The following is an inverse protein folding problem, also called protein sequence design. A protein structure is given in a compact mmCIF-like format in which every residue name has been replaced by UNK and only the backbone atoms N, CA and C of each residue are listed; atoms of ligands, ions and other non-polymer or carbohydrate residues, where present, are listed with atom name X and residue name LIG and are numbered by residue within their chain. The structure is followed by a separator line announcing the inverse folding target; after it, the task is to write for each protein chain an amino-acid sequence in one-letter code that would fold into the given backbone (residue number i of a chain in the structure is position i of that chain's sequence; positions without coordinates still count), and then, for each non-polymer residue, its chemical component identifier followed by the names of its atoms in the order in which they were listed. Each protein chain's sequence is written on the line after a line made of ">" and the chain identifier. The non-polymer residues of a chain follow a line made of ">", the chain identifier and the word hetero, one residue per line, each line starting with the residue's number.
data_IF_996778249693
#
_entry.id   IF_996778249693
#
_cell.length_a   1.000
_cell.length_b   1.000
_cell.length_c   1.000
_cell.angle_alpha   90.00
_cell.angle_beta   90.00
_cell.angle_gamma   90.00
#
_symmetry.space_group_name_H-M   'P 1'
#
loop_
_entity.id
_entity.type
_entity.pdbx_description
1 polymer ?
#
# COMPACT_ATOMS: atom_id res chain seq x y z
N UNK A 1 25.65 32.48 -37.49
CA UNK A 1 24.53 32.87 -37.42
C UNK A 1 23.93 31.67 -36.85
N UNK A 2 23.52 31.73 -35.26
CA UNK A 2 22.44 30.93 -34.77
C UNK A 2 21.34 30.84 -34.57
N UNK A 3 20.75 29.51 -35.01
CA UNK A 3 19.37 29.43 -35.18
C UNK A 3 18.85 29.12 -34.00
N UNK A 4 18.31 30.35 -33.33
CA UNK A 4 17.60 29.83 -31.75
C UNK A 4 16.32 28.63 -32.06
N UNK A 5 16.47 27.29 -31.57
CA UNK A 5 14.88 26.65 -31.23
C UNK A 5 14.17 27.13 -31.22
N UNK A 6 12.97 27.63 -31.74
CA UNK A 6 11.69 28.24 -31.14
C UNK A 6 11.04 26.94 -30.25
N UNK A 7 11.01 27.00 -28.74
CA UNK A 7 10.42 26.22 -27.81
C UNK A 7 8.88 26.20 -28.32
N UNK A 8 8.11 24.70 -28.70
CA UNK A 8 6.70 25.39 -28.85
C UNK A 8 6.30 25.09 -27.50
N UNK A 9 5.59 26.27 -27.01
CA UNK A 9 4.14 26.37 -26.16
C UNK A 9 2.86 25.60 -26.39
N UNK A 10 3.06 24.59 -25.83
CA UNK A 10 2.04 24.25 -25.94
C UNK A 10 0.29 24.30 -25.30
N UNK A 11 -0.26 25.16 -26.44
CA UNK A 11 -1.01 25.58 -25.59
C UNK A 11 -2.12 24.72 -24.76
N UNK A 12 -2.08 25.12 -23.00
CA UNK A 12 -3.06 24.46 -22.87
C UNK A 12 -4.51 24.50 -22.69
N UNK A 13 -5.38 23.80 -23.30
CA UNK A 13 -6.33 23.87 -23.53
C UNK A 13 -7.42 24.62 -21.71
N UNK A 14 -8.14 25.45 -22.40
CA UNK A 14 -8.97 26.39 -20.83
C UNK A 14 -9.80 25.04 -20.37
N UNK A 15 -9.49 24.01 -19.80
CA UNK A 15 -10.83 23.12 -18.95
C UNK A 15 -11.04 24.21 -17.65
N UNK A 16 -12.27 24.25 -17.62
CA UNK A 16 -13.17 25.39 -16.23
C UNK A 16 -12.02 25.17 -15.02
N UNK A 17 -11.36 25.97 -15.03
CA UNK A 17 -10.46 26.55 -13.40
C UNK A 17 -11.53 25.91 -12.23
N UNK A 18 -11.27 24.51 -11.42
CA UNK A 18 -11.89 24.81 -10.26
C UNK A 18 -11.47 25.46 -9.46
N UNK A 19 -12.35 25.80 -8.62
CA UNK A 19 -12.09 27.05 -7.76
C UNK A 19 -11.28 26.00 -6.46
N UNK A 20 -11.21 24.91 -6.73
CA UNK A 20 -10.66 23.87 -5.37
C UNK A 20 -8.96 24.23 -6.17
N UNK A 21 -8.11 24.57 -5.13
CA UNK A 21 -6.42 24.26 -5.65
C UNK A 21 -6.29 22.92 -5.33
N UNK A 22 -5.38 22.21 -6.79
CA UNK A 22 -4.94 21.07 -6.98
C UNK A 22 -3.90 21.03 -6.08
N UNK A 23 -3.80 20.35 -4.72
CA UNK A 23 -2.77 19.93 -4.43
C UNK A 23 -1.74 18.87 -5.08
N UNK A 24 -2.31 17.88 -5.05
CA UNK A 24 -1.42 17.18 -5.71
C UNK A 24 -0.93 17.24 -7.23
N UNK A 25 0.51 17.28 -7.51
CA UNK A 25 1.38 17.20 -7.98
C UNK A 25 2.07 16.13 -8.65
N UNK A 26 2.17 15.36 -9.62
CA UNK A 26 3.23 14.55 -9.87
C UNK A 26 4.49 14.99 -9.98
N UNK A 27 5.14 13.98 -8.85
CA UNK A 27 6.74 14.51 -8.79
C UNK A 27 7.68 14.55 -10.28
N UNK A 28 8.61 15.83 -10.17
CA UNK A 28 8.98 15.99 -11.52
C UNK A 28 10.11 14.91 -11.80
N UNK A 29 10.67 14.20 -12.99
CA UNK A 29 11.36 13.31 -13.14
C UNK A 29 12.36 13.25 -12.80
N UNK A 30 13.38 13.95 -12.82
CA UNK A 30 14.80 14.19 -11.35
C UNK A 30 14.80 14.01 -9.73
N UNK A 31 13.43 13.69 -9.62
CA UNK A 31 13.31 13.44 -8.32
C UNK A 31 12.93 12.00 -8.05
N UNK A 32 14.37 11.35 -7.26
CA UNK A 32 14.81 10.29 -6.46
C UNK A 32 13.99 10.14 -5.43
N UNK A 33 13.04 9.28 -5.64
CA UNK A 33 11.89 7.87 -4.96
C UNK A 33 12.85 7.47 -3.73
N UNK A 34 12.80 7.45 -2.56
CA UNK A 34 13.24 6.25 -1.29
C UNK A 34 12.07 5.66 -0.83
N UNK A 35 11.78 4.56 -0.85
CA UNK A 35 11.32 3.98 0.29
C UNK A 35 11.20 4.04 1.66
N UNK A 36 10.73 4.17 2.64
CA UNK A 36 10.63 4.59 3.96
C UNK A 36 11.85 3.32 5.31
N UNK A 37 12.58 2.54 4.07
CA UNK A 37 13.86 1.72 4.91
C UNK A 37 14.93 1.74 3.99
N UNK A 38 14.78 2.59 2.56
CA UNK A 38 15.98 2.50 1.77
C UNK A 38 17.12 2.77 2.67
N UNK A 39 17.32 3.28 3.75
CA UNK A 39 18.63 3.55 4.76
C UNK A 39 19.23 2.62 5.44
N UNK A 40 18.20 1.20 5.53
CA UNK A 40 18.54 0.14 6.25
C UNK A 40 19.65 -1.01 4.70
N UNK A 41 19.07 -0.60 4.15
CA UNK A 41 19.44 -1.54 2.36
C UNK A 41 19.62 -2.88 2.50
N UNK A 42 17.96 -2.91 2.94
CA UNK A 42 17.18 -4.65 2.32
C UNK A 42 17.85 -5.21 1.46
N UNK A 43 17.71 -4.54 0.50
CA UNK A 43 18.57 -5.13 -0.91
C UNK A 43 19.90 -5.82 -0.98
N UNK A 44 20.62 -5.04 -0.45
CA UNK A 44 21.91 -5.61 0.13
C UNK A 44 21.84 -6.42 1.00
N UNK A 45 21.41 -6.76 2.20
CA UNK A 45 21.08 -7.53 2.72
C UNK A 45 20.43 -8.88 2.05
N UNK A 46 19.53 -8.79 1.65
CA UNK A 46 19.33 -9.73 0.77
C UNK A 46 20.26 -10.66 -0.15
N UNK A 47 21.34 -10.24 -0.21
CA UNK A 47 22.20 -10.94 -1.14
C UNK A 47 23.33 -12.02 -0.34
N UNK A 48 22.81 -11.79 0.88
CA UNK A 48 23.79 -12.84 2.06
C UNK A 48 22.63 -14.61 1.52
N UNK A 49 23.22 -15.27 0.63
CA UNK A 49 22.95 -16.16 0.29
C UNK A 49 22.76 -17.18 1.64
N UNK A 50 23.51 -17.43 2.25
CA UNK A 50 24.02 -17.88 4.00
C UNK A 50 22.77 -17.54 4.87
N UNK A 51 21.82 -16.78 4.43
CA UNK A 51 20.26 -16.64 5.45
C UNK A 51 19.66 -18.01 5.77
N UNK A 52 19.38 -17.91 7.01
CA UNK A 52 18.35 -19.20 6.91
C UNK A 52 17.71 -18.92 8.74
N UNK A 53 16.41 -19.10 8.31
CA UNK A 53 15.22 -19.00 9.55
C UNK A 53 14.09 -19.23 8.84
N UNK A 54 13.21 -19.48 9.97
CA UNK A 54 11.81 -19.77 9.51
C UNK A 54 10.91 -18.32 9.34
N UNK A 55 11.40 -17.14 9.46
CA UNK A 55 11.08 -16.08 8.95
C UNK A 55 11.34 -15.26 7.90
N UNK A 56 10.94 -14.90 6.87
CA UNK A 56 11.38 -13.72 5.95
C UNK A 56 10.43 -12.72 6.27
N UNK A 57 11.44 -11.16 5.88
CA UNK A 57 10.79 -10.05 5.42
C UNK A 57 11.41 -9.56 4.00
N UNK A 58 10.61 -8.94 3.79
CA UNK A 58 10.34 -8.14 1.98
C UNK A 58 9.96 -6.52 2.47
N UNK A 59 10.43 -5.30 2.00
CA UNK A 59 9.94 -3.88 1.94
C UNK A 59 9.17 -4.14 0.73
N UNK A 60 7.84 -4.49 -0.08
CA UNK A 60 6.93 -4.13 -0.80
C UNK A 60 7.35 -2.38 -1.49
N UNK A 61 8.14 -1.76 -2.18
CA UNK A 61 8.86 -0.64 -1.88
C UNK A 61 7.72 0.27 -3.05
N UNK A 62 7.66 1.66 -2.66
CA UNK A 62 7.11 2.60 -3.95
C UNK A 62 5.76 2.02 -4.06
N UNK A 63 5.48 1.45 -3.90
CA UNK A 63 3.73 1.31 -4.18
C UNK A 63 2.46 2.43 -3.94
N UNK A 64 2.15 2.83 -4.78
CA UNK A 64 0.96 3.64 -5.08
C UNK A 64 -0.26 3.31 -4.11
N UNK A 65 -0.31 3.89 -2.88
CA UNK A 65 -1.68 4.06 -1.97
C UNK A 65 -2.65 4.93 -1.98
N UNK A 66 -3.80 4.73 -2.29
CA UNK A 66 -4.86 5.46 -2.39
C UNK A 66 -6.13 5.07 -1.07
N UNK A 67 -6.24 6.43 -0.56
CA UNK A 67 -7.45 6.27 0.49
C UNK A 67 -9.02 7.05 -0.22
N UNK A 68 -9.42 5.67 -0.60
CA UNK A 68 -11.07 6.06 -0.86
C UNK A 68 -11.82 6.27 0.26
N UNK A 69 -12.93 6.92 0.22
CA UNK A 69 -14.06 7.72 1.14
C UNK A 69 -15.18 7.38 0.50
N UNK A 70 -16.54 6.74 0.35
CA UNK A 70 -17.57 6.97 -0.51
C UNK A 70 -18.88 6.29 -0.08
N UNK A 71 -20.06 6.39 -0.59
CA UNK A 71 -21.11 5.51 0.06
C UNK A 71 -21.62 4.02 -0.68
N UNK A 72 -20.76 2.85 0.46
CA UNK A 72 -20.76 1.84 -0.22
C UNK A 72 -22.43 1.32 -1.14
N UNK A 73 -23.64 2.21 -0.82
CA UNK A 73 -24.81 2.05 -1.73
C UNK A 73 -24.52 2.51 -3.36
N UNK A 74 -23.40 3.40 -3.40
CA UNK A 74 -23.45 3.89 -4.86
C UNK A 74 -23.09 3.13 -5.91
N UNK A 75 -24.02 3.19 -6.88
CA UNK A 75 -23.64 1.95 -8.11
C UNK A 75 -22.64 2.50 -8.26
N UNK A 76 -22.75 4.15 -8.95
CA UNK A 76 -21.71 4.20 -9.74
C UNK A 76 -19.83 4.13 -9.30
N UNK A 77 -20.22 4.03 -7.96
CA UNK A 77 -18.82 4.04 -7.11
C UNK A 77 -18.17 2.75 -7.16
N UNK A 78 -19.18 1.82 -7.05
CA UNK A 78 -18.87 0.51 -7.38
C UNK A 78 -18.35 0.05 -8.75
N UNK A 79 -19.57 0.71 -9.75
CA UNK A 79 -18.85 0.24 -11.13
C UNK A 79 -18.39 0.84 -11.51
N UNK A 80 -17.41 2.39 -11.35
CA UNK A 80 -16.06 3.17 -11.11
C UNK A 80 -15.18 1.65 -10.86
N UNK A 81 -15.06 1.55 -9.79
CA UNK A 81 -14.05 0.84 -9.27
C UNK A 81 -13.69 -0.29 -10.08
N UNK A 82 -14.85 -1.06 -10.21
CA UNK A 82 -14.58 -2.29 -11.33
C UNK A 82 -13.86 -1.83 -12.47
N UNK A 83 -14.28 -0.48 -12.95
CA UNK A 83 -13.73 -0.58 -14.61
C UNK A 83 -12.34 0.18 -14.77
N UNK A 84 -12.08 1.02 -13.83
CA UNK A 84 -11.01 1.26 -13.55
C UNK A 84 -9.92 0.50 -12.75
N UNK A 85 -9.74 -0.44 -11.89
CA UNK A 85 -9.32 -1.02 -11.29
C UNK A 85 -9.37 -2.79 -11.49
N UNK A 86 -10.15 -2.72 -12.30
CA UNK A 86 -10.46 -4.67 -12.18
C UNK A 86 -10.67 -5.35 -11.56
N UNK A 87 -11.59 -4.62 -10.16
CA UNK A 87 -11.12 -5.16 -8.73
C UNK A 87 -12.56 -4.80 -8.24
N UNK A 88 -13.49 -5.99 -7.67
CA UNK A 88 -14.45 -4.94 -7.08
C UNK A 88 -14.09 -4.77 -5.61
N UNK A 89 -14.77 -3.50 -5.15
CA UNK A 89 -14.69 -3.06 -4.28
C UNK A 89 -14.96 -4.19 -2.74
N UNK A 90 -14.51 -4.35 -1.97
CA UNK A 90 -15.03 -5.20 -0.88
C UNK A 90 -15.81 -5.16 0.07
N UNK A 91 -17.05 -4.81 0.20
CA UNK A 91 -18.33 -4.65 0.84
C UNK A 91 -18.37 -5.24 2.74
N UNK A 92 -17.87 -6.31 2.37
CA UNK A 92 -17.69 -6.93 3.74
C UNK A 92 -16.96 -6.50 5.30
N UNK A 93 -17.07 -6.42 5.78
CA UNK A 93 -16.22 -5.84 7.14
C UNK A 93 -15.15 -6.60 6.97
N UNK A 94 -13.98 -6.52 7.29
CA UNK A 94 -12.69 -7.23 7.20
C UNK A 94 -12.14 -7.82 6.03
N UNK A 95 -12.63 -7.50 4.88
CA UNK A 95 -12.08 -8.22 3.64
C UNK A 95 -11.46 -7.34 2.47
N UNK A 96 -10.68 -7.99 1.79
CA UNK A 96 -10.00 -7.54 0.90
C UNK A 96 -10.16 -8.05 -0.62
N UNK A 97 -9.90 -7.28 -1.38
CA UNK A 97 -10.05 -8.05 -2.91
C UNK A 97 -8.63 -7.41 -3.64
N UNK A 98 -8.33 -8.60 -4.23
CA UNK A 98 -7.00 -8.11 -5.43
C UNK A 98 -6.89 -8.83 -6.05
N UNK A 99 -6.35 -7.84 -7.42
CA UNK A 99 -5.72 -8.68 -9.22
C UNK A 99 -4.57 -8.12 -9.42
N UNK A 100 -3.48 -9.02 -9.75
CA UNK A 100 -2.14 -9.04 -9.96
C UNK A 100 -1.55 -8.14 -8.97
N UNK A 101 -1.11 -7.10 -9.13
CA UNK A 101 -0.32 -6.10 -8.10
C UNK A 101 -1.82 -5.00 -7.62
N UNK A 102 -2.85 -4.92 -7.60
CA UNK A 102 -3.88 -4.42 -7.03
C UNK A 102 -4.49 -4.53 -6.40
N UNK A 103 -4.61 -4.22 -5.29
CA UNK A 103 -5.41 -4.78 -3.76
C UNK A 103 -6.49 -3.49 -3.35
N UNK A 104 -7.47 -4.32 -3.16
CA UNK A 104 -8.71 -2.91 -1.97
C UNK A 104 -8.49 -3.46 -0.74
N UNK A 105 -8.24 -3.24 0.04
CA UNK A 105 -8.60 -3.14 1.65
C UNK A 105 -9.77 -3.14 2.14
N UNK A 106 -10.44 -2.87 3.18
CA UNK A 106 -11.52 -2.61 3.63
C UNK A 106 -10.70 -1.93 5.37
N UNK A 107 -10.89 -0.99 5.25
CA UNK A 107 -10.79 -0.11 6.36
C UNK A 107 -12.05 0.48 7.36
N UNK A 108 -13.07 0.59 6.71
CA UNK A 108 -14.52 1.17 7.61
C UNK A 108 -15.35 1.04 6.40
N UNK A 109 -16.87 1.00 7.46
CA UNK A 109 -18.13 0.88 6.13
C UNK A 109 -18.18 1.32 4.85
N UNK A 110 -16.94 2.91 4.97
CA UNK A 110 -16.79 3.56 3.81
C UNK A 110 -15.96 4.41 3.49
N UNK A 111 -14.57 3.33 4.29
CA UNK A 111 -13.11 3.89 3.60
C UNK A 111 -12.45 1.97 2.91
N UNK A 112 -11.88 2.75 2.03
CA UNK A 112 -11.09 1.24 1.55
C UNK A 112 -9.59 2.12 1.31
N UNK A 113 -8.41 1.31 1.70
CA UNK A 113 -7.31 1.61 0.89
C UNK A 113 -7.32 0.80 -0.55
N UNK A 114 -6.19 1.50 -1.55
CA UNK A 114 -6.54 0.91 -2.51
C UNK A 114 -5.17 0.87 -2.93
N UNK A 115 -3.93 0.21 -2.80
CA UNK A 115 -2.63 -0.20 -2.94
C UNK A 115 -2.69 -0.61 -4.81
N UNK A 116 -1.67 -0.15 -5.53
CA UNK A 116 -1.51 -0.27 -6.57
C UNK A 116 -0.04 -0.02 -7.21
N UNK A 117 0.59 -0.51 -8.42
CA UNK A 117 1.51 -0.49 -9.09
C UNK A 117 2.22 1.15 -8.74
N UNK A 118 3.34 0.91 -7.94
CA UNK A 118 4.27 2.28 -7.83
C UNK A 118 4.21 3.04 -9.27
N UNK A 119 3.62 4.57 -9.13
CA UNK A 119 3.98 5.24 -10.39
C UNK A 119 2.47 5.28 -10.96
N UNK A 120 1.37 4.77 -10.75
CA UNK A 120 0.74 4.45 -11.45
C UNK A 120 -0.82 5.07 -10.69
N UNK A 121 -0.41 5.63 -9.46
CA UNK A 121 -1.42 6.27 -8.15
C UNK A 121 -2.15 7.35 -8.89
N UNK A 122 -0.85 8.58 -9.64
CA UNK A 122 -1.83 9.95 -9.89
C UNK A 122 -3.22 9.43 -11.38
N UNK A 123 -2.39 8.36 -12.09
CA UNK A 123 -3.10 7.97 -13.09
C UNK A 123 -4.43 7.42 -12.76
N UNK A 124 -4.35 6.75 -11.68
CA UNK A 124 -5.87 5.53 -11.43
C UNK A 124 -6.51 6.79 -10.34
N UNK A 125 -5.75 7.75 -10.43
CA UNK A 125 -6.77 9.00 -9.50
C UNK A 125 -7.76 9.76 -10.12
N UNK A 126 -7.11 9.89 -11.40
CA UNK A 126 -7.50 10.73 -12.42
C UNK A 126 -8.76 9.59 -12.89
N UNK A 127 -8.38 8.67 -13.25
CA UNK A 127 -9.44 7.76 -13.59
C UNK A 127 -10.53 7.52 -12.65
N UNK A 128 -10.52 7.47 -11.95
CA UNK A 128 -11.51 7.24 -10.67
C UNK A 128 -12.82 8.55 -10.45
N UNK A 129 -11.67 9.73 -10.19
CA UNK A 129 -12.91 10.83 -10.32
C UNK A 129 -13.46 11.14 -11.41
N UNK A 130 -13.06 10.54 -12.65
CA UNK A 130 -13.76 10.47 -13.84
C UNK A 130 -14.60 9.97 -14.24
N UNK A 131 -14.69 8.52 -13.42
CA UNK A 131 -15.46 7.29 -13.85
C UNK A 131 -16.91 7.73 -12.64
N UNK A 132 -16.40 7.88 -11.38
CA UNK A 132 -17.30 8.06 -10.27
C UNK A 132 -18.22 9.09 -10.29
N UNK A 133 -19.57 8.98 -10.22
CA UNK A 133 -20.53 10.38 -10.01
C UNK A 133 -20.80 10.66 -8.61
N UNK A 134 -20.94 11.61 -8.19
CA UNK A 134 -21.21 11.52 -6.50
C UNK A 134 -20.45 12.22 -5.62
N UNK A 135 -20.82 12.04 -4.56
CA UNK A 135 -19.57 12.73 -3.18
C UNK A 135 -19.13 11.37 -2.91
N UNK A 136 -17.54 11.62 -3.28
CA UNK A 136 -16.19 10.97 -3.14
C UNK A 136 -14.74 11.76 -2.39
N UNK A 137 -14.23 11.27 -1.62
CA UNK A 137 -13.17 11.47 -1.12
C UNK A 137 -12.16 10.25 -1.76
N UNK A 138 -10.93 10.55 -2.59
CA UNK A 138 -10.07 9.77 -2.66
C UNK A 138 -8.33 10.30 -2.29
N UNK A 139 -7.34 9.95 -1.93
CA UNK A 139 -6.51 10.75 -1.41
C UNK A 139 -4.96 9.85 -1.31
N UNK A 140 -4.27 10.43 -2.46
CA UNK A 140 -3.12 9.71 -2.51
C UNK A 140 -2.25 9.98 -1.32
N UNK A 141 -2.15 8.73 -0.28
CA UNK A 141 -1.25 8.94 0.56
C UNK A 141 0.21 7.93 0.22
N UNK A 142 0.44 7.57 -0.77
CA UNK A 142 1.61 6.69 -1.24
C UNK A 142 3.00 7.16 -0.44
N UNK A 143 3.96 8.57 -0.83
CA UNK A 143 4.65 8.44 0.22
C UNK A 143 4.66 8.90 1.86
N UNK A 144 3.37 8.45 2.36
CA UNK A 144 3.02 8.50 4.02
C UNK A 144 2.96 6.71 4.61
N UNK A 145 3.21 5.74 3.54
CA UNK A 145 3.92 4.04 3.92
C UNK A 145 4.13 3.74 2.84
N UNK A 146 4.48 2.98 3.94
CA UNK A 146 5.12 1.41 2.86
C UNK A 146 4.40 -0.11 3.11
N UNK A 147 4.23 -1.14 2.89
CA UNK A 147 4.50 -2.32 2.69
C UNK A 147 5.33 -3.19 3.56
N UNK A 148 5.27 -3.76 4.08
CA UNK A 148 6.55 -4.46 5.01
C UNK A 148 5.23 -6.33 4.88
N UNK A 149 5.94 -7.38 3.97
CA UNK A 149 5.34 -8.79 3.71
C UNK A 149 6.24 -9.31 4.61
N UNK A 150 5.17 -10.00 5.28
CA UNK A 150 6.40 -11.37 6.75
C UNK A 150 5.76 -12.67 5.70
N UNK A 151 6.44 -13.40 6.02
CA UNK A 151 6.34 -14.71 5.66
C UNK A 151 7.48 -16.02 5.99
N UNK A 152 6.94 -17.64 5.74
CA UNK A 152 7.57 -18.29 6.25
C UNK A 152 6.68 -18.90 7.45
N UNK A 153 6.90 -20.29 7.75
CA UNK A 153 6.45 -20.95 8.60
C UNK A 153 6.27 -21.01 10.16
N UNK A 154 7.03 -19.76 10.76
CA UNK A 154 7.57 -19.19 11.70
C UNK A 154 6.62 -17.64 11.81
N UNK A 155 6.55 -17.55 10.65
CA UNK A 155 5.88 -16.02 10.31
C UNK A 155 4.88 -15.66 11.31
N UNK A 156 3.83 -16.29 11.50
CA UNK A 156 2.78 -16.66 12.57
C UNK A 156 3.10 -15.96 14.19
N UNK A 157 3.93 -16.72 14.79
CA UNK A 157 4.33 -16.53 15.69
C UNK A 157 4.87 -15.38 16.11
N UNK A 158 5.81 -14.88 15.04
CA UNK A 158 6.26 -13.42 15.01
C UNK A 158 4.86 -12.35 15.52
N UNK A 159 3.84 -12.95 14.81
CA UNK A 159 2.47 -11.61 14.55
C UNK A 159 1.95 -11.98 15.89
N UNK A 160 2.24 -13.47 16.34
CA UNK A 160 1.74 -13.81 17.94
C UNK A 160 2.38 -12.93 19.38
N UNK A 161 2.99 -12.83 18.94
CA UNK A 161 4.29 -11.64 19.79
C UNK A 161 3.83 -10.35 19.62
N UNK A 162 3.29 -9.84 18.87
CA UNK A 162 3.05 -9.01 18.15
C UNK A 162 1.89 -7.77 18.20
N UNK A 163 0.77 -8.62 17.85
CA UNK A 163 -0.85 -7.85 18.26
C UNK A 163 -1.33 -8.57 18.96
N UNK A 164 -2.43 -8.02 19.74
CA UNK A 164 -3.67 -8.84 20.18
C UNK A 164 -4.59 -9.27 19.43
N UNK A 165 -4.39 -9.12 18.27
CA UNK A 165 -5.37 -9.94 17.26
C UNK A 165 -5.33 -11.44 17.10
N UNK A 166 -6.45 -11.98 17.03
CA UNK A 166 -6.10 -13.52 16.94
C UNK A 166 -5.94 -13.60 15.63
N UNK A 167 -4.49 -14.15 15.61
CA UNK A 167 -4.00 -14.52 14.38
C UNK A 167 -4.09 -16.14 13.73
N UNK A 168 -5.18 -16.95 14.61
CA UNK A 168 -5.25 -18.00 14.74
C UNK A 168 -5.82 -18.46 12.81
N UNK A 169 -5.76 -19.12 11.95
CA UNK A 169 -5.87 -20.06 10.94
C UNK A 169 -7.59 -19.67 10.52
N UNK A 170 -8.39 -20.13 11.74
CA UNK A 170 -9.67 -20.14 11.81
C UNK A 170 -9.99 -18.67 11.79
N UNK A 171 -9.62 -17.34 12.81
CA UNK A 171 -9.93 -15.91 13.50
C UNK A 171 -9.60 -15.29 11.82
N UNK A 172 -8.30 -15.73 11.53
CA UNK A 172 -7.72 -14.76 10.47
C UNK A 172 -7.25 -15.41 9.20
N UNK A 173 -8.18 -16.44 8.03
CA UNK A 173 -7.84 -16.73 6.85
C UNK A 173 -7.57 -16.11 6.04
N UNK A 174 -6.86 -16.45 5.29
CA UNK A 174 -6.48 -16.26 3.60
C UNK A 174 -7.90 -14.99 3.51
N UNK A 175 -7.18 -13.71 2.83
CA UNK A 175 -7.61 -12.80 2.24
C UNK A 175 -9.08 -12.05 3.21
N UNK A 176 -7.99 -12.16 4.46
CA UNK A 176 -8.62 -11.47 5.39
C UNK A 176 -7.93 -10.30 5.77
N UNK A 177 -8.34 -8.79 6.22
CA UNK A 177 -7.68 -7.79 6.64
C UNK A 177 -8.07 -7.34 7.39
N UNK A 178 -7.25 -6.17 8.51
CA UNK A 178 -7.83 -5.84 9.57
C UNK A 178 -7.18 -5.15 10.29
N UNK A 179 -7.70 -3.76 10.77
CA UNK A 179 -6.67 -2.69 11.56
C UNK A 179 -6.44 -2.74 12.75
N UNK A 180 -5.09 -2.95 13.21
CA UNK A 180 -5.07 -3.36 14.50
C UNK A 180 -3.70 -3.01 14.90
N UNK A 181 -3.65 -3.65 16.54
CA UNK A 181 -2.22 -3.09 16.89
C UNK A 181 -1.44 -3.54 16.65
N UNK A 182 0.31 -3.35 16.08
CA UNK A 182 1.41 -4.05 16.33
C UNK A 182 2.39 -3.58 16.82
N UNK A 183 2.99 -4.39 18.02
CA UNK A 183 3.50 -3.92 19.17
C UNK A 183 3.44 -2.38 19.70
N UNK A 184 3.44 -1.40 19.61
CA UNK A 184 3.22 0.18 19.61
C UNK A 184 3.05 1.36 18.96
N UNK A 185 1.94 0.78 17.29
CA UNK A 185 2.16 1.11 16.30
C UNK A 185 0.71 0.32 15.66
N UNK A 186 -0.05 1.32 15.36
CA UNK A 186 -1.27 0.99 13.85
C UNK A 186 -0.67 0.52 12.54
N UNK A 187 -1.27 -0.60 12.53
CA UNK A 187 -0.91 -1.45 10.96
C UNK A 187 -2.18 -1.92 10.38
N UNK A 188 -2.67 -2.11 8.93
CA UNK A 188 -3.14 -2.85 8.33
C UNK A 188 -2.80 -4.02 8.24
N UNK A 189 -2.72 -4.78 8.54
CA UNK A 189 -2.89 -6.36 8.33
C UNK A 189 -3.59 -7.08 7.61
N UNK A 190 -2.70 -8.05 6.68
CA UNK A 190 -3.53 -8.69 5.74
C UNK A 190 -2.90 -10.10 5.74
N UNK A 191 -3.58 -11.36 6.11
CA UNK A 191 -3.38 -12.28 5.37
C UNK A 191 -3.25 -12.63 3.99
N UNK A 192 -2.55 -12.79 3.44
CA UNK A 192 -2.42 -12.86 1.70
C UNK A 192 -1.80 -14.53 1.17
N UNK A 193 -1.31 -15.05 2.30
CA UNK A 193 -0.83 -17.17 2.07
C UNK A 193 -1.49 -17.73 3.43
N UNK A 194 -1.06 -18.76 3.33
CA UNK A 194 -1.16 -19.76 4.26
C UNK A 194 0.17 -19.23 5.56
N UNK A 195 1.35 -18.87 5.45
CA UNK A 195 2.18 -18.38 5.86
C UNK A 195 2.55 -17.03 5.55
N UNK A 196 1.95 -15.92 4.61
CA UNK A 196 2.51 -14.50 4.05
C UNK A 196 1.04 -13.95 4.60
N UNK A 197 1.76 -12.63 5.28
CA UNK A 197 1.15 -11.78 5.68
C UNK A 197 1.92 -10.32 5.31
N UNK A 198 0.89 -9.42 5.00
CA UNK A 198 1.42 -7.86 4.71
C UNK A 198 0.70 -6.95 5.81
N UNK A 199 1.82 -6.41 6.13
CA UNK A 199 1.33 -5.10 6.99
C UNK A 199 1.52 -3.54 6.45
N UNK A 200 0.60 -2.85 6.04
CA UNK A 200 0.82 -1.26 5.77
C UNK A 200 0.96 -0.55 7.32
N UNK A 201 2.20 0.34 6.96
CA UNK A 201 2.63 0.48 7.83
C UNK A 201 3.09 2.21 7.70
N UNK A 202 2.90 3.27 8.28
CA UNK A 202 3.32 4.31 8.36
C UNK A 202 4.59 4.71 8.24
N UNK A 203 5.39 5.47 7.03
CA UNK A 203 6.56 6.21 7.08
C UNK A 203 7.11 5.91 8.64
N UNK A 204 6.43 7.21 9.35
CA UNK A 204 7.13 7.63 10.89
C UNK A 204 7.34 6.58 11.54
N UNK A 205 6.49 5.31 11.41
CA UNK A 205 6.91 4.23 12.51
C UNK A 205 7.72 2.73 11.50
N UNK A 206 8.26 3.02 10.35
CA UNK A 206 8.95 1.63 9.46
C UNK A 206 10.16 1.54 10.36
N UNK A 207 10.72 2.22 10.60
CA UNK A 207 12.42 1.95 11.82
C UNK A 207 12.02 1.45 12.65
N UNK A 208 11.02 1.73 13.75
CA UNK A 208 10.57 0.86 15.04
C UNK A 208 10.02 -0.26 14.51
N UNK A 209 9.36 -0.30 13.20
CA UNK A 209 8.68 -1.80 13.26
C UNK A 209 10.04 -2.51 12.47
N UNK A 210 10.83 -2.26 11.71
CA UNK A 210 12.06 -2.74 11.24
C UNK A 210 12.87 -3.09 12.83
N UNK A 211 13.10 -2.88 13.55
CA UNK A 211 13.53 -3.63 14.80
C UNK A 211 13.23 -3.78 15.63
N UNK A 212 11.66 -4.05 15.59
CA UNK A 212 10.85 -4.74 16.15
C UNK A 212 11.11 -6.20 15.75
N UNK A 213 10.77 -6.02 14.41
CA UNK A 213 10.69 -7.09 13.54
C UNK A 213 11.93 -7.75 13.59
N UNK A 214 12.52 -7.75 13.69
CA UNK A 214 14.41 -8.47 13.94
C UNK A 214 14.40 -8.77 15.26
N UNK A 215 14.18 -8.06 16.44
CA UNK A 215 14.15 -8.50 17.73
C UNK A 215 12.67 -10.14 18.18
N UNK A 216 11.52 -9.41 17.28
CA UNK A 216 10.54 -10.74 17.49
C UNK A 216 11.19 -11.96 16.73
N UNK A 217 11.75 -11.75 15.66
CA UNK A 217 11.98 -13.16 15.07
C UNK A 217 13.35 -13.74 15.15
N UNK A 218 14.10 -13.33 16.45
CA UNK A 218 15.40 -13.39 16.42
C UNK A 218 15.48 -14.92 16.96
N UNK A 219 14.39 -15.49 17.58
CA UNK A 219 14.55 -16.92 17.93
C UNK A 219 14.50 -17.81 16.46
N UNK A 220 13.77 -17.41 15.88
CA UNK A 220 13.25 -18.00 14.27
C UNK A 220 14.42 -17.85 13.28
N UNK A 221 15.63 -16.77 13.26
CA UNK A 221 16.02 -16.85 12.59
C UNK A 221 15.23 -15.85 11.56
N UNK A 222 15.82 -14.75 11.12
CA UNK A 222 15.25 -13.68 10.34
C UNK A 222 15.95 -13.73 8.70
N UNK A 223 15.10 -13.88 7.54
CA UNK A 223 15.90 -14.15 6.39
C UNK A 223 15.33 -12.57 5.58
N UNK A 224 15.99 -11.79 5.17
CA UNK A 224 15.64 -10.62 3.84
C UNK A 224 15.95 -10.95 2.90
N UNK A 225 14.41 -10.84 2.45
CA UNK A 225 14.29 -10.66 0.88
C UNK A 225 14.29 -9.33 -0.12
N UNK A 226 15.03 -9.48 -1.07
CA UNK A 226 14.46 -8.12 -2.29
C UNK A 226 12.86 -7.92 -2.61
#
# INVERSE_FOLDING_TARGET
>A
MSEVAKAQVVEESSAAVSKVAVLQQRAGAGVQAESPLHHVGLDHLALNVHQRGGVALREKKLLGHLVLRGNSANASLLKGIKKVLGVELPLAPLSCSAKGTTSIQWMGPDEWLILVEGGSEYGIELALREAIDGHISLVNVSGGQTVLELSGPDARKVLQKSTPYDVHPGSFPVGKCVSTVFAKTQVLLQRTGEDSYEMVVRRSFSDYMWLWLQDASAEYGLVIKA
#
